data_IF_877112872750
#
_entry.id   IF_877112872750
#
_cell.length_a   1.000
_cell.length_b   1.000
_cell.length_c   1.000
_cell.angle_alpha   90.00
_cell.angle_beta   90.00
_cell.angle_gamma   90.00
#
_symmetry.space_group_name_H-M   'P 1'
#
loop_
_entity.id
_entity.type
_entity.pdbx_description
1 polymer ?
#
# COMPACT_ATOMS: atom_id res chain seq x y z
N UNK A 1 3.84 6.19 -28.32
CA UNK A 1 4.86 6.94 -27.83
C UNK A 1 4.20 5.96 -26.58
N UNK A 2 5.51 4.27 -26.90
CA UNK A 2 5.27 3.30 -25.48
C UNK A 2 5.82 3.82 -24.46
N UNK A 3 5.24 3.53 -23.33
CA UNK A 3 5.72 4.13 -21.66
C UNK A 3 6.69 2.98 -21.59
N UNK A 4 7.99 2.79 -21.63
CA UNK A 4 8.57 2.18 -20.87
C UNK A 4 8.71 2.38 -19.62
N UNK A 5 7.67 1.37 -18.85
CA UNK A 5 7.84 1.77 -17.46
C UNK A 5 9.15 0.59 -16.88
N UNK A 6 9.79 1.88 -16.78
CA UNK A 6 11.34 1.02 -16.66
C UNK A 6 10.58 0.50 -14.92
N UNK A 7 11.07 -0.95 -14.52
CA UNK A 7 10.49 -1.61 -13.32
C UNK A 7 12.17 -0.87 -12.23
N UNK A 8 11.71 0.02 -11.70
CA UNK A 8 12.94 0.28 -10.77
C UNK A 8 12.32 -0.82 -9.87
N UNK A 9 13.63 -1.48 -9.41
CA UNK A 9 14.16 -2.39 -8.21
C UNK A 9 13.50 -1.78 -6.76
N UNK A 10 11.83 -1.55 -6.48
CA UNK A 10 11.57 -1.20 -5.80
C UNK A 10 12.02 -1.58 -4.46
N UNK A 11 12.71 -0.37 -3.81
CA UNK A 11 13.00 -0.26 -2.28
C UNK A 11 12.33 -0.97 -1.37
N UNK A 12 11.42 -2.00 -1.17
CA UNK A 12 10.44 -2.35 -0.46
C UNK A 12 9.35 -2.17 -0.92
N UNK A 13 7.93 -2.90 0.10
CA UNK A 13 6.94 -2.78 -0.10
C UNK A 13 5.85 -1.21 0.27
N UNK A 14 6.61 -0.56 0.98
CA UNK A 14 6.40 0.90 1.23
C UNK A 14 6.79 1.78 -0.07
N UNK A 15 7.65 1.75 -0.44
CA UNK A 15 8.42 2.46 -2.04
C UNK A 15 6.87 1.78 -3.09
N UNK A 16 6.40 0.99 -3.48
CA UNK A 16 5.77 0.44 -4.12
C UNK A 16 4.34 0.95 -3.86
N UNK A 17 4.01 0.64 -2.64
CA UNK A 17 2.83 1.31 -1.90
C UNK A 17 2.33 2.81 -2.67
N UNK A 18 3.66 3.52 -2.17
CA UNK A 18 4.00 5.63 -2.34
C UNK A 18 3.84 5.49 -3.79
N UNK A 19 4.58 4.74 -4.55
CA UNK A 19 4.10 4.80 -5.69
C UNK A 19 2.85 4.83 -6.76
N UNK A 20 2.12 3.76 -6.16
CA UNK A 20 0.92 3.43 -6.52
C UNK A 20 -0.19 4.69 -6.33
N UNK A 21 0.17 5.13 -4.90
CA UNK A 21 -1.05 5.98 -3.86
C UNK A 21 -0.75 7.35 -4.75
N UNK A 22 0.65 7.76 -5.03
CA UNK A 22 0.82 8.91 -6.07
C UNK A 22 0.40 8.69 -7.55
N UNK A 23 0.78 7.73 -7.96
CA UNK A 23 -0.03 7.18 -9.55
C UNK A 23 -0.99 7.53 -9.78
N UNK A 24 -2.18 7.40 -8.79
CA UNK A 24 -3.60 7.49 -9.01
C UNK A 24 -4.39 8.73 -7.86
N UNK A 25 -3.32 9.98 -7.69
CA UNK A 25 -3.49 10.69 -7.40
C UNK A 25 -4.19 10.97 -5.88
N UNK A 26 -4.23 10.01 -5.48
CA UNK A 26 -4.43 9.74 -3.49
C UNK A 26 -3.88 10.20 -2.64
N UNK A 27 -4.52 10.78 -1.76
CA UNK A 27 -4.45 10.97 -0.60
C UNK A 27 -3.90 9.78 0.48
N UNK A 28 -2.56 10.09 1.41
CA UNK A 28 -2.43 8.73 2.16
C UNK A 28 -3.45 8.95 3.62
N UNK A 29 -4.19 8.07 3.26
CA UNK A 29 -5.41 7.95 3.83
C UNK A 29 -6.13 6.44 4.62
N UNK A 30 -6.33 5.88 5.35
CA UNK A 30 -6.83 4.24 5.41
C UNK A 30 -7.91 3.81 4.39
N UNK A 31 -8.55 4.91 4.00
CA UNK A 31 -9.55 4.95 2.79
C UNK A 31 -9.18 4.89 1.52
N UNK A 32 -8.08 5.20 1.21
CA UNK A 32 -7.45 5.41 -0.30
C UNK A 32 -6.32 4.21 -0.17
N UNK A 33 -5.75 3.99 1.30
CA UNK A 33 -4.97 2.78 1.05
C UNK A 33 -5.79 1.89 0.87
N UNK A 34 -7.09 1.52 1.21
CA UNK A 34 -8.42 0.46 0.89
C UNK A 34 -8.25 -0.27 -0.55
N UNK A 35 -8.44 1.32 -1.28
CA UNK A 35 -8.70 1.63 -2.92
C UNK A 35 -7.10 1.01 -3.66
N UNK A 36 -6.33 1.10 -3.57
CA UNK A 36 -5.17 0.57 -4.10
C UNK A 36 -4.22 -0.76 -3.38
N UNK A 37 -5.46 -1.43 -2.79
CA UNK A 37 -5.21 -2.57 -2.74
C UNK A 37 -5.01 -3.44 -3.54
N UNK A 38 -5.94 -3.39 -4.74
CA UNK A 38 -6.09 -4.49 -5.65
C UNK A 38 -4.82 -4.21 -6.67
N UNK A 39 -4.62 -2.98 -6.70
CA UNK A 39 -3.10 -2.41 -7.42
C UNK A 39 -1.96 -2.85 -6.80
N UNK A 40 -1.93 -2.88 -5.66
CA UNK A 40 -1.00 -3.10 -4.91
C UNK A 40 -0.80 -4.91 -5.01
N UNK A 41 -1.63 -5.32 -5.01
CA UNK A 41 -1.87 -7.15 -4.98
C UNK A 41 -1.65 -7.83 -6.46
N UNK A 42 -2.24 -6.83 -7.75
CA UNK A 42 -1.80 -6.90 -9.34
C UNK A 42 -0.51 -6.97 -9.19
N UNK A 43 0.12 -6.00 -8.92
CA UNK A 43 1.89 -5.60 -9.29
C UNK A 43 2.24 -6.96 -8.87
N UNK A 44 2.29 -7.40 -7.28
CA UNK A 44 2.91 -8.66 -6.66
C UNK A 44 2.66 -10.21 -7.72
N UNK A 45 1.28 -9.72 -8.07
CA UNK A 45 1.01 -11.23 -9.28
C UNK A 45 1.67 -11.15 -10.42
N UNK A 46 1.52 -9.94 -10.67
CA UNK A 46 2.64 -9.93 -12.10
C UNK A 46 4.18 -9.91 -12.32
N UNK A 47 4.74 -9.58 -11.03
CA UNK A 47 5.97 -9.45 -10.85
C UNK A 47 6.49 -10.56 -10.15
N UNK A 48 8.16 -11.21 -10.42
CA UNK A 48 8.25 -11.91 -10.09
C UNK A 48 9.46 -11.37 -8.99
N UNK A 49 8.63 -11.41 -7.57
CA UNK A 49 9.57 -10.76 -6.52
C UNK A 49 10.09 -12.29 -5.92
N UNK A 50 11.35 -12.31 -5.82
CA UNK A 50 12.44 -12.73 -4.89
C UNK A 50 11.68 -13.42 -3.82
N UNK A 51 11.81 -14.69 -3.66
CA UNK A 51 11.26 -15.20 -2.43
C UNK A 51 11.61 -15.07 -1.30
N UNK A 52 12.92 -14.55 -1.25
CA UNK A 52 13.74 -13.64 -0.14
C UNK A 52 13.05 -12.78 0.45
N UNK A 53 11.99 -11.79 -0.52
CA UNK A 53 11.60 -10.87 0.01
C UNK A 53 9.94 -10.12 0.05
N UNK A 54 9.40 -11.44 -0.38
CA UNK A 54 8.17 -11.88 -0.65
C UNK A 54 7.37 -11.73 0.69
N UNK A 55 8.10 -12.37 1.59
CA UNK A 55 7.70 -11.87 3.06
C UNK A 55 7.17 -10.91 3.24
N UNK A 56 8.22 -9.66 2.88
CA UNK A 56 7.90 -8.20 3.58
C UNK A 56 6.34 -7.64 2.79
N UNK A 57 6.77 -7.87 1.58
CA UNK A 57 5.22 -7.80 0.47
C UNK A 57 4.12 -8.16 1.11
N UNK A 58 3.76 -9.60 1.15
CA UNK A 58 2.60 -10.26 2.38
C UNK A 58 2.31 -9.57 3.41
N UNK A 59 2.71 -8.78 4.32
CA UNK A 59 2.58 -7.88 5.40
C UNK A 59 2.32 -7.03 5.17
N UNK A 60 2.56 -6.01 4.10
CA UNK A 60 1.97 -4.87 3.80
C UNK A 60 0.15 -5.13 2.84
N UNK A 61 0.56 -6.20 2.41
CA UNK A 61 -0.82 -6.94 1.65
C UNK A 61 -1.62 -7.57 2.43
N UNK A 62 -2.02 -8.38 3.22
CA UNK A 62 -2.45 -8.55 4.51
C UNK A 62 -3.27 -7.46 5.10
N UNK A 63 -2.40 -6.27 5.21
CA UNK A 63 -2.95 -4.79 5.89
C UNK A 63 -3.95 -4.11 5.24
N UNK A 64 -3.32 -3.98 3.84
CA UNK A 64 -4.08 -3.59 3.01
C UNK A 64 -6.18 -4.15 2.79
N UNK A 65 -5.32 -5.33 2.87
CA UNK A 65 -7.05 -6.74 2.75
C UNK A 65 -7.81 -5.99 3.62
N UNK A 66 -7.10 -6.07 5.19
CA UNK A 66 -7.75 -6.18 6.25
C UNK A 66 -8.50 -4.65 6.35
N UNK A 67 -7.68 -3.13 5.76
CA UNK A 67 -8.47 -2.05 5.72
C UNK A 67 -9.40 -1.87 4.32
N UNK A 68 -9.13 -2.89 3.28
CA UNK A 68 -10.24 -2.78 2.47
C UNK A 68 -11.63 -3.50 3.18
N UNK A 69 -11.29 -4.66 3.94
CA UNK A 69 -12.45 -5.32 4.13
C UNK A 69 -13.21 -4.85 5.46
N UNK A 70 -12.65 -3.95 6.11
CA UNK A 70 -13.53 -2.81 7.14
C UNK A 70 -14.38 -1.79 6.33
N UNK A 71 -13.35 -1.28 5.31
CA UNK A 71 -14.32 -0.22 4.81
C UNK A 71 -15.34 -0.69 3.61
N UNK A 72 -15.82 -2.17 3.53
CA UNK A 72 -16.68 -2.98 2.95
C UNK A 72 -17.83 -3.05 3.62
N UNK A 73 -17.41 -3.61 5.07
CA UNK A 73 -18.34 -4.20 5.99
C UNK A 73 -18.62 -3.29 6.54
N UNK A 74 -20.13 -3.65 7.27
CA UNK A 74 -21.12 -2.38 8.02
C UNK A 74 -20.77 -3.39 9.15
N UNK A 75 -20.00 -2.79 9.92
CA UNK A 75 -19.41 -2.78 11.17
C UNK A 75 -19.33 -1.83 12.04
N UNK A 76 -19.95 -1.51 13.36
CA UNK A 76 -20.03 -0.34 14.28
C UNK A 76 -18.46 -0.12 14.49
N UNK A 77 -18.37 0.87 13.61
CA UNK A 77 -16.61 1.85 13.30
C UNK A 77 -16.99 2.52 15.17
N UNK A 78 -16.32 1.96 16.16
CA UNK A 78 -15.97 2.73 17.02
C UNK A 78 -15.04 4.04 16.77
N UNK A 79 -15.25 5.10 16.24
CA UNK A 79 -14.14 6.19 16.04
C UNK A 79 -13.14 5.77 16.77
N UNK A 80 -12.28 4.97 16.67
CA UNK A 80 -10.73 4.77 17.14
C UNK A 80 -10.07 5.91 16.60
N UNK A 81 -9.67 6.76 17.81
CA UNK A 81 -8.44 8.07 17.35
C UNK A 81 -7.14 6.96 16.15
N UNK A 82 -6.84 7.70 15.44
CA UNK A 82 -5.85 7.11 14.38
C UNK A 82 -4.27 7.02 14.95
N UNK A 83 -4.72 5.49 15.47
CA UNK A 83 -3.75 4.25 15.92
C UNK A 83 -2.07 4.79 15.32
N UNK A 84 -0.95 5.17 16.01
CA UNK A 84 0.04 5.41 15.41
C UNK A 84 1.10 4.54 14.55
N UNK A 85 -0.02 2.66 15.25
CA UNK A 85 0.76 1.20 14.61
C UNK A 85 -0.26 1.68 13.11
N UNK A 86 -1.21 2.44 12.82
CA UNK A 86 -1.52 2.30 11.33
C UNK A 86 -0.49 2.60 10.13
N UNK A 87 -1.01 1.91 9.24
CA UNK A 87 -0.21 1.74 7.80
C UNK A 87 0.00 2.99 7.24
N UNK A 88 -1.01 3.82 7.78
CA UNK A 88 -1.03 5.25 6.14
C UNK A 88 -0.23 5.83 7.43
N UNK A 89 0.00 5.85 8.50
CA UNK A 89 1.56 7.01 9.13
C UNK A 89 2.41 6.78 8.87
N UNK A 90 2.45 4.95 8.90
CA UNK A 90 4.11 4.73 8.32
C UNK A 90 4.01 4.94 7.07
N UNK A 91 2.84 4.65 6.44
CA UNK A 91 3.82 5.73 4.86
C UNK A 91 3.80 6.94 4.52
N UNK A 92 2.89 7.78 5.45
CA UNK A 92 3.47 9.32 5.69
C UNK A 92 5.09 9.55 5.97
N UNK A 93 5.00 8.76 7.09
CA UNK A 93 6.38 8.65 7.70
C UNK A 93 7.65 8.59 6.66
N UNK A 94 7.41 7.37 5.99
CA UNK A 94 8.14 6.98 4.88
C UNK A 94 8.75 8.17 3.72
N UNK A 95 7.29 8.73 3.22
CA UNK A 95 7.69 9.51 2.42
C UNK A 95 7.96 10.72 2.72
N UNK A 96 7.98 11.47 4.55
CA UNK A 96 9.08 12.11 4.55
C UNK A 96 10.68 12.16 4.96
N UNK A 97 11.10 10.67 4.91
CA UNK A 97 12.03 10.06 4.61
C UNK A 97 13.07 10.19 3.70
N UNK A 98 12.30 10.19 2.29
CA UNK A 98 12.81 9.73 1.14
C UNK A 98 12.74 11.00 0.40
N UNK A 99 11.80 12.06 0.65
CA UNK A 99 11.77 13.37 -0.19
C UNK A 99 12.91 14.49 0.24
#
# INVERSE_FOLDING_TARGET
>A
MAFEVKLETFDGPLHLLLEIIEAEDLPITEVSLSEVADSYLAYIDQHTVPPEELADFLIVATRLLLLKSRAILPMEVEAEEEDPSTLALQLRLYKEFVD
#
